data_IF_107547542175
#
_entry.id   IF_107547542175
#
_cell.length_a   1.000
_cell.length_b   1.000
_cell.length_c   1.000
_cell.angle_alpha   90.00
_cell.angle_beta   90.00
_cell.angle_gamma   90.00
#
_symmetry.space_group_name_H-M   'P 1'
#
loop_
_entity.id
_entity.type
_entity.pdbx_description
1 polymer ?
#
# COMPACT_ATOMS: atom_id res chain seq x y z
N UNK A 1 -55.29 -12.61 10.33
CA UNK A 1 -54.73 -11.41 10.10
C UNK A 1 -53.30 -12.60 9.56
N UNK A 2 -53.17 -12.89 8.34
CA UNK A 2 -52.37 -14.06 7.52
C UNK A 2 -50.78 -12.99 7.40
N UNK A 3 -49.81 -12.89 7.88
CA UNK A 3 -48.87 -12.16 7.37
C UNK A 3 -47.58 -12.83 6.41
N UNK A 4 -47.08 -12.93 5.48
CA UNK A 4 -46.46 -13.32 4.64
C UNK A 4 -45.40 -13.03 4.86
N UNK A 5 -44.30 -14.10 5.02
CA UNK A 5 -42.79 -13.95 5.31
C UNK A 5 -42.25 -12.84 4.36
N UNK A 6 -41.91 -11.24 4.43
CA UNK A 6 -41.00 -10.77 3.73
C UNK A 6 -39.67 -11.41 3.10
N UNK A 7 -39.58 -11.48 1.70
CA UNK A 7 -38.61 -12.20 1.28
C UNK A 7 -37.59 -11.19 1.38
N UNK A 8 -36.22 -11.01 2.20
CA UNK A 8 -35.00 -10.27 1.92
C UNK A 8 -34.19 -10.66 1.24
N UNK A 9 -33.98 -9.70 0.06
CA UNK A 9 -33.04 -9.77 -0.70
C UNK A 9 -31.91 -9.51 -0.78
N UNK A 10 -30.98 -10.45 -0.39
CA UNK A 10 -30.04 -9.62 0.30
C UNK A 10 -29.21 -9.77 -1.70
N UNK A 11 -28.70 -8.53 -1.62
CA UNK A 11 -27.56 -8.64 -2.63
C UNK A 11 -26.00 -8.88 -2.23
N UNK A 12 -25.60 -9.72 -1.57
CA UNK A 12 -24.87 -10.53 -0.93
C UNK A 12 -23.52 -10.08 -2.57
N UNK A 13 -22.55 -9.45 -2.42
CA UNK A 13 -21.70 -9.62 -3.07
C UNK A 13 -21.51 -10.99 -3.20
N UNK A 14 -21.16 -11.69 -4.44
CA UNK A 14 -21.03 -12.68 -5.13
C UNK A 14 -20.12 -13.23 -4.56
N UNK A 15 -20.08 -14.73 -3.60
CA UNK A 15 -18.67 -15.49 -3.61
C UNK A 15 -17.95 -15.78 -4.61
N UNK A 16 -18.32 -15.95 -5.83
CA UNK A 16 -17.74 -15.65 -6.90
C UNK A 16 -16.57 -15.06 -7.16
N UNK A 17 -16.82 -13.74 -6.68
CA UNK A 17 -15.78 -12.80 -6.82
C UNK A 17 -14.28 -13.54 -6.32
N UNK A 18 -14.92 -13.76 -4.88
CA UNK A 18 -13.46 -14.06 -4.19
C UNK A 18 -12.87 -15.49 -4.74
N UNK A 19 -13.65 -16.14 -5.28
CA UNK A 19 -13.09 -17.61 -5.58
C UNK A 19 -12.38 -17.31 -7.23
N UNK A 20 -12.45 -16.40 -7.80
CA UNK A 20 -11.75 -16.28 -8.97
C UNK A 20 -10.41 -15.36 -8.97
N UNK A 21 -10.06 -15.08 -7.83
CA UNK A 21 -8.40 -14.99 -7.64
C UNK A 21 -7.70 -15.35 -7.07
N UNK A 22 -8.50 -16.87 -7.02
CA UNK A 22 -7.40 -18.04 -6.26
C UNK A 22 -6.81 -18.73 -7.82
N UNK A 23 -5.23 -19.10 -7.85
CA UNK A 23 -5.10 -19.99 -8.59
C UNK A 23 -5.73 -21.52 -9.03
N UNK A 24 -6.16 -21.27 -10.35
CA UNK A 24 -6.84 -22.42 -10.92
C UNK A 24 -5.84 -23.56 -10.93
N UNK A 25 -5.31 -24.23 -10.70
CA UNK A 25 -4.06 -25.75 -10.73
C UNK A 25 -4.64 -26.48 -12.09
N UNK A 26 -4.47 -25.72 -13.11
CA UNK A 26 -4.76 -26.07 -14.20
C UNK A 26 -4.87 -27.61 -14.55
N UNK A 27 -5.62 -28.71 -14.80
CA UNK A 27 -5.09 -30.36 -14.49
C UNK A 27 -4.35 -30.71 -15.79
N UNK A 28 -3.65 -29.77 -16.97
CA UNK A 28 -2.98 -30.02 -18.04
C UNK A 28 -1.57 -29.42 -17.10
N UNK A 29 -1.12 -29.54 -16.01
CA UNK A 29 0.03 -29.26 -15.30
C UNK A 29 0.54 -30.29 -14.67
N UNK A 30 -0.58 -31.17 -14.39
CA UNK A 30 -0.46 -32.95 -13.92
C UNK A 30 -0.22 -33.59 -15.02
N UNK A 31 -0.59 -33.44 -16.10
CA UNK A 31 -0.28 -34.53 -16.90
C UNK A 31 0.69 -34.33 -17.90
N UNK A 32 2.35 -33.35 -17.48
CA UNK A 32 3.50 -33.57 -17.60
C UNK A 32 4.08 -34.48 -17.44
N UNK A 33 4.59 -35.12 -18.55
CA UNK A 33 5.94 -36.15 -18.56
C UNK A 33 7.05 -35.66 -17.83
N UNK A 34 7.16 -34.33 -17.28
CA UNK A 34 8.46 -33.96 -16.27
C UNK A 34 8.59 -34.78 -14.76
N UNK A 35 9.80 -34.95 -14.50
CA UNK A 35 10.09 -35.52 -13.35
C UNK A 35 9.06 -34.78 -12.35
N UNK A 36 8.80 -35.66 -11.14
CA UNK A 36 7.95 -35.14 -9.92
C UNK A 36 8.68 -33.45 -9.68
N UNK A 37 9.49 -33.45 -9.08
CA UNK A 37 10.38 -32.78 -8.38
C UNK A 37 10.32 -31.33 -9.20
N UNK A 38 10.38 -31.28 -10.39
CA UNK A 38 10.14 -30.07 -11.64
C UNK A 38 8.57 -29.74 -12.18
N UNK A 39 7.85 -30.53 -11.66
CA UNK A 39 6.23 -30.52 -11.63
C UNK A 39 5.57 -30.10 -10.52
N UNK A 40 6.59 -30.05 -9.28
CA UNK A 40 6.04 -29.07 -8.21
C UNK A 40 6.77 -27.55 -8.11
N UNK A 41 7.66 -28.04 -8.93
CA UNK A 41 8.48 -25.97 -8.83
C UNK A 41 8.28 -25.62 -9.43
N UNK A 42 7.15 -25.74 -10.68
CA UNK A 42 6.72 -24.83 -11.61
C UNK A 42 5.51 -24.83 -10.84
N UNK A 43 4.78 -25.26 -9.83
CA UNK A 43 3.66 -24.74 -9.20
C UNK A 43 3.68 -24.00 -8.31
N UNK A 44 5.26 -23.98 -7.64
CA UNK A 44 5.97 -23.05 -7.00
C UNK A 44 5.67 -21.57 -7.16
N UNK A 45 6.41 -21.81 -8.54
CA UNK A 45 6.88 -20.67 -9.42
C UNK A 45 5.06 -19.69 -9.29
N UNK A 46 4.48 -20.95 -9.99
CA UNK A 46 2.95 -19.79 -10.35
C UNK A 46 2.57 -19.54 -9.19
N UNK A 47 2.47 -20.17 -7.96
CA UNK A 47 2.59 -19.48 -6.50
C UNK A 47 2.75 -18.49 -6.50
N UNK A 48 4.24 -18.30 -6.30
CA UNK A 48 5.20 -17.37 -5.95
C UNK A 48 4.37 -16.11 -7.10
N UNK A 49 4.41 -16.32 -8.09
CA UNK A 49 4.19 -15.03 -8.91
C UNK A 49 2.55 -14.55 -8.54
N UNK A 50 1.74 -15.22 -8.43
CA UNK A 50 0.25 -15.01 -7.24
C UNK A 50 0.52 -14.29 -6.04
N UNK A 51 1.16 -14.82 -5.37
CA UNK A 51 1.69 -14.11 -3.82
C UNK A 51 2.22 -12.26 -4.45
N UNK A 52 2.77 -12.34 -5.27
CA UNK A 52 3.56 -11.08 -6.13
C UNK A 52 2.26 -9.92 -6.45
N UNK A 53 1.75 -10.61 -7.44
CA UNK A 53 -0.10 -9.96 -7.72
C UNK A 53 -0.62 -9.40 -6.60
N UNK A 54 -0.89 -10.13 -5.55
CA UNK A 54 -1.69 -10.26 -4.07
C UNK A 54 -1.17 -8.42 -3.72
N UNK A 55 0.53 -8.50 -3.38
CA UNK A 55 1.26 -8.04 -2.85
C UNK A 55 1.16 -6.65 -3.79
N UNK A 56 1.43 -6.70 -5.04
CA UNK A 56 0.68 -5.30 -5.81
C UNK A 56 -0.65 -4.42 -5.53
N UNK A 57 -1.02 -5.65 -5.46
CA UNK A 57 -2.86 -5.52 -5.04
C UNK A 57 -3.07 -4.70 -3.85
N UNK A 58 -2.29 -5.15 -2.97
CA UNK A 58 -2.46 -4.40 -1.55
C UNK A 58 -1.92 -3.21 -1.61
N UNK A 59 -0.57 -3.25 -2.13
CA UNK A 59 0.02 -2.36 -2.27
C UNK A 59 -0.93 -0.94 -2.99
N UNK A 60 -1.40 -1.15 -4.12
CA UNK A 60 -1.96 -0.26 -5.03
C UNK A 60 -3.26 0.11 -3.93
N UNK A 61 -4.05 -0.65 -3.08
CA UNK A 61 -4.98 -0.41 -2.46
C UNK A 61 -4.87 0.78 -1.48
N UNK A 62 -3.24 0.47 -0.41
CA UNK A 62 -2.84 1.02 0.35
C UNK A 62 -2.87 2.71 -0.32
N UNK A 63 -1.97 2.29 -1.65
CA UNK A 63 -1.89 3.92 -2.55
C UNK A 63 -3.60 4.91 -2.45
N UNK A 64 -4.07 3.97 -3.16
CA UNK A 64 -5.76 4.43 -3.22
C UNK A 64 -5.86 5.27 -2.10
N UNK A 65 -6.05 4.19 -0.92
CA UNK A 65 -6.59 4.76 0.61
C UNK A 65 -6.07 6.18 0.92
N UNK A 66 -4.83 6.22 0.76
CA UNK A 66 -4.09 7.63 0.94
C UNK A 66 -3.84 8.71 0.17
N UNK A 67 -4.32 8.63 -1.16
CA UNK A 67 -5.05 9.22 -2.24
C UNK A 67 -6.41 9.68 -1.76
N UNK A 68 -7.19 9.27 -1.12
CA UNK A 68 -8.44 9.27 -1.03
C UNK A 68 -8.76 10.29 0.36
N UNK A 69 -7.83 9.93 1.23
CA UNK A 69 -7.31 10.90 2.38
C UNK A 69 -6.99 12.18 1.94
N UNK A 70 -5.63 12.20 1.10
CA UNK A 70 -5.03 13.38 0.65
C UNK A 70 -6.42 14.26 -0.35
N UNK A 71 -6.90 13.90 -1.10
CA UNK A 71 -7.74 14.25 -1.38
C UNK A 71 -9.18 15.20 -0.90
N UNK A 72 -9.70 14.13 0.67
CA UNK A 72 -10.62 14.75 1.54
C UNK A 72 -10.17 16.08 2.39
N UNK A 73 -8.78 15.87 2.57
CA UNK A 73 -7.71 16.72 2.93
C UNK A 73 -8.15 18.20 2.06
N UNK A 74 -7.62 17.73 1.06
CA UNK A 74 -7.73 18.92 0.00
C UNK A 74 -9.11 20.01 -0.48
N UNK A 75 -9.93 18.46 -0.42
CA UNK A 75 -11.75 19.15 -0.14
C UNK A 75 -12.07 20.27 0.96
N UNK A 76 -11.49 19.63 2.85
CA UNK A 76 -11.83 20.33 3.38
C UNK A 76 -10.96 21.66 3.80
N UNK A 77 -10.10 21.63 3.20
CA UNK A 77 -9.16 23.10 3.32
C UNK A 77 -9.56 24.30 1.96
N UNK A 78 -10.21 23.57 0.83
CA UNK A 78 -10.40 24.38 0.01
C UNK A 78 -10.70 25.81 0.45
N UNK A 79 -10.56 26.56 -0.64
CA UNK A 79 -11.05 28.32 -0.15
C UNK A 79 -12.38 28.19 -0.56
N UNK A 80 -13.04 27.53 -1.35
CA UNK A 80 -14.75 26.98 -1.47
C UNK A 80 -15.31 27.27 -0.09
N UNK A 81 -14.96 26.15 1.07
CA UNK A 81 -14.87 26.50 2.39
C UNK A 81 -15.29 28.08 3.20
N UNK A 82 -14.25 28.79 2.95
CA UNK A 82 -14.53 30.27 3.51
C UNK A 82 -15.55 30.46 3.18
N UNK A 83 -16.26 30.24 1.75
CA UNK A 83 -17.43 31.33 1.11
C UNK A 83 -19.07 30.65 1.54
N UNK A 84 -18.55 29.54 2.13
CA UNK A 84 -19.95 28.43 3.32
C UNK A 84 -19.83 29.68 4.20
N UNK A 85 -21.37 29.64 4.72
CA UNK A 85 -21.73 30.23 5.96
C UNK A 85 -21.74 29.06 7.10
N UNK A 86 -21.80 29.27 8.43
CA UNK A 86 -21.15 28.80 9.37
C UNK A 86 -22.04 27.26 9.42
N UNK A 87 -23.32 27.08 9.14
CA UNK A 87 -24.48 25.96 9.40
C UNK A 87 -23.91 24.92 7.85
N UNK A 88 -23.75 25.67 6.70
CA UNK A 88 -22.68 24.36 5.70
C UNK A 88 -21.81 24.26 5.73
N UNK A 89 -21.14 25.00 6.57
CA UNK A 89 -19.52 24.82 6.49
C UNK A 89 -20.04 23.40 7.95
N UNK A 90 -20.58 23.54 8.59
CA UNK A 90 -20.26 22.48 9.86
C UNK A 90 -21.07 20.89 9.40
N UNK A 91 -22.16 21.28 8.57
CA UNK A 91 -22.79 20.37 7.70
C UNK A 91 -21.80 19.24 6.76
N UNK A 92 -20.80 20.13 5.76
CA UNK A 92 -19.98 19.56 5.06
C UNK A 92 -18.76 19.05 5.85
N UNK A 93 -18.22 19.75 6.56
CA UNK A 93 -17.34 18.93 7.42
C UNK A 93 -17.61 17.95 8.37
N UNK A 94 -18.92 17.45 9.18
CA UNK A 94 -19.62 16.19 9.63
C UNK A 94 -19.75 15.29 8.70
N UNK A 95 -19.83 15.87 7.10
CA UNK A 95 -20.02 14.80 5.98
C UNK A 95 -18.57 14.12 5.23
N UNK A 96 -17.52 15.50 5.83
CA UNK A 96 -16.42 14.77 5.10
C UNK A 96 -15.65 14.03 6.46
N UNK A 97 -15.95 14.77 7.65
CA UNK A 97 -14.99 13.41 8.82
C UNK A 97 -16.07 12.40 8.81
N UNK A 98 -17.53 11.97 8.17
CA UNK A 98 -17.78 10.54 8.35
C UNK A 98 -17.00 9.77 6.67
N UNK A 99 -17.00 10.66 5.95
CA UNK A 99 -15.88 9.73 4.94
C UNK A 99 -14.79 9.10 5.68
N UNK A 100 -13.68 10.42 5.97
CA UNK A 100 -12.81 9.98 6.46
C UNK A 100 -12.94 9.08 7.38
N UNK A 101 -13.39 8.99 7.89
CA UNK A 101 -13.77 7.78 9.40
C UNK A 101 -13.97 6.19 8.42
N UNK A 102 -14.72 6.27 7.36
CA UNK A 102 -15.02 5.23 6.75
C UNK A 102 -13.73 4.65 6.00
N UNK A 103 -12.96 5.54 5.81
CA UNK A 103 -11.43 5.01 4.91
C UNK A 103 -10.76 4.62 6.30
N UNK A 104 -10.61 5.31 7.02
CA UNK A 104 -10.16 4.47 8.35
C UNK A 104 -10.18 3.59 8.81
N UNK A 105 -11.46 2.54 8.65
CA UNK A 105 -11.78 1.35 8.35
C UNK A 105 -11.24 0.16 7.65
N UNK A 106 -10.06 0.54 6.69
CA UNK A 106 -9.38 0.01 5.82
C UNK A 106 -8.41 -0.22 6.32
N UNK A 107 -7.71 -1.77 6.94
CA UNK A 107 -6.33 -1.21 7.27
C UNK A 107 -6.03 -2.38 6.11
N UNK A 108 -4.56 -2.21 5.58
CA UNK A 108 -4.11 -3.00 4.47
C UNK A 108 -2.12 -2.10 4.50
N UNK A 109 -1.79 -3.53 4.96
CA UNK A 109 -0.13 -3.68 4.95
C UNK A 109 0.90 -4.88 4.15
N UNK A 110 1.86 -4.17 3.25
CA UNK A 110 2.56 -5.48 2.95
C UNK A 110 3.73 -5.35 3.67
N UNK A 111 4.14 -6.35 4.29
CA UNK A 111 5.39 -7.03 4.97
C UNK A 111 6.49 -7.10 3.97
N UNK A 112 7.38 -6.37 4.93
CA UNK A 112 9.13 -6.97 3.95
C UNK A 112 9.39 -7.98 4.32
N UNK A 113 9.78 -9.28 4.42
CA UNK A 113 10.33 -10.19 5.00
C UNK A 113 11.89 -9.76 5.13
N UNK A 114 12.41 -9.33 6.06
CA UNK A 114 13.94 -9.09 6.01
C UNK A 114 15.11 -10.23 6.65
N UNK A 115 15.78 -10.57 6.22
CA UNK A 115 16.43 -12.19 6.65
C UNK A 115 17.69 -10.67 7.65
N UNK A 116 18.27 -11.61 8.80
CA UNK A 116 19.56 -10.77 10.08
C UNK A 116 20.25 -9.81 9.12
N UNK A 117 21.35 -10.18 8.08
CA UNK A 117 21.66 -9.70 7.36
C UNK A 117 21.17 -8.11 6.51
N UNK A 118 20.17 -8.10 6.20
CA UNK A 118 19.36 -7.30 5.90
C UNK A 118 18.67 -6.36 7.09
N UNK A 119 18.36 -7.29 8.12
CA UNK A 119 17.79 -5.94 9.04
C UNK A 119 19.12 -4.97 9.84
N UNK A 120 20.45 -6.03 9.64
CA UNK A 120 21.80 -5.20 9.67
C UNK A 120 21.87 -3.91 9.21
N UNK A 121 21.82 -4.23 7.88
CA UNK A 121 21.91 -3.16 7.00
C UNK A 121 21.12 -2.36 6.66
N UNK A 122 19.88 -2.32 7.10
CA UNK A 122 18.80 -1.70 7.30
C UNK A 122 18.79 -0.70 9.02
N UNK A 123 19.51 -1.25 9.85
CA UNK A 123 20.40 -0.15 10.92
C UNK A 123 21.24 0.49 10.32
N UNK A 124 22.17 0.16 9.96
CA UNK A 124 23.08 0.56 9.34
C UNK A 124 22.94 2.05 8.84
N UNK A 125 21.95 1.77 7.89
CA UNK A 125 21.33 3.19 6.71
C UNK A 125 20.86 3.82 7.80
N UNK A 126 19.67 3.28 8.02
CA UNK A 126 19.14 4.18 9.20
C UNK A 126 20.42 5.13 10.40
N UNK A 127 21.22 4.24 10.64
CA UNK A 127 21.90 5.48 11.28
C UNK A 127 22.96 6.62 10.53
N UNK A 128 23.01 5.89 9.71
CA UNK A 128 23.38 7.50 8.42
C UNK A 128 22.71 7.83 8.23
N UNK A 129 21.42 8.26 8.11
CA UNK A 129 20.60 9.51 8.37
C UNK A 129 20.53 9.91 9.19
N UNK A 130 20.28 9.59 10.57
CA UNK A 130 20.26 10.17 11.55
C UNK A 130 21.64 10.77 11.84
N UNK A 131 22.66 10.39 11.49
CA UNK A 131 24.20 11.14 11.56
C UNK A 131 24.17 12.10 11.29
N UNK A 132 23.91 12.34 9.32
CA UNK A 132 23.51 13.28 8.59
C UNK A 132 22.43 14.33 9.48
N UNK A 133 21.27 13.93 10.14
CA UNK A 133 20.11 15.31 10.58
C UNK A 133 20.90 15.64 11.53
N UNK A 134 21.93 15.15 12.35
CA UNK A 134 22.53 15.56 13.51
C UNK A 134 23.61 16.59 12.73
N UNK A 135 24.68 16.07 12.14
CA UNK A 135 25.95 17.16 11.55
C UNK A 135 25.11 18.19 10.53
N UNK A 136 23.64 18.44 10.09
CA UNK A 136 23.42 19.28 9.53
C UNK A 136 22.56 20.23 10.07
N UNK A 137 22.84 20.23 11.56
CA UNK A 137 22.82 20.99 12.93
C UNK A 137 24.08 21.96 12.88
N UNK A 138 25.06 21.38 12.87
CA UNK A 138 26.20 21.59 13.65
C UNK A 138 27.06 22.28 12.39
N UNK A 139 26.96 21.67 11.10
CA UNK A 139 27.67 21.80 9.84
C UNK A 139 27.03 21.33 8.49
N UNK A 140 26.33 22.09 8.08
CA UNK A 140 25.51 21.73 7.00
C UNK A 140 26.45 21.82 5.87
N UNK A 141 27.40 22.57 5.72
CA UNK A 141 28.52 22.48 4.46
C UNK A 141 28.96 20.82 4.57
N UNK A 142 29.49 20.23 5.42
CA UNK A 142 29.17 18.45 5.72
C UNK A 142 28.45 17.69 5.56
N UNK A 143 27.28 18.49 5.84
CA UNK A 143 26.08 17.35 6.00
C UNK A 143 25.62 17.14 4.13
N UNK A 144 26.04 18.69 3.14
CA UNK A 144 25.33 18.85 2.29
C UNK A 144 26.53 17.71 1.26
N UNK A 145 27.85 17.64 1.60
CA UNK A 145 28.98 16.62 0.74
C UNK A 145 28.21 14.86 1.32
N UNK A 146 28.00 14.95 2.47
CA UNK A 146 27.79 13.38 2.69
C UNK A 146 26.66 13.18 2.11
N UNK A 147 25.15 13.85 1.98
CA UNK A 147 23.92 13.66 1.53
C UNK A 147 24.34 13.82 -0.27
N UNK A 148 25.49 14.28 -1.17
CA UNK A 148 25.58 14.23 -2.57
C UNK A 148 26.51 12.97 -2.39
N UNK A 149 27.66 12.50 -1.69
CA UNK A 149 27.63 10.98 -1.47
C UNK A 149 26.87 10.48 -1.74
N UNK A 150 26.22 9.72 -0.53
CA UNK A 150 25.14 8.84 -0.40
C UNK A 150 24.62 8.91 -1.44
N UNK A 151 23.80 10.59 -2.40
CA UNK A 151 22.96 10.41 -3.71
C UNK A 151 23.95 9.18 -4.86
N UNK A 152 24.84 9.83 -4.82
CA UNK A 152 26.19 9.32 -5.99
C UNK A 152 26.22 7.43 -5.70
N UNK A 153 25.72 6.89 -4.58
CA UNK A 153 25.75 5.77 -4.21
C UNK A 153 24.79 4.87 -4.73
N UNK A 154 23.90 5.49 -4.31
CA UNK A 154 22.51 5.25 -4.67
C UNK A 154 21.51 5.48 -6.24
N UNK A 155 22.31 6.61 -6.76
CA UNK A 155 22.11 6.84 -8.56
C UNK A 155 23.17 6.26 -9.06
N UNK A 156 23.00 6.46 -10.43
CA UNK A 156 23.63 6.05 -11.72
C UNK A 156 23.96 7.61 -12.11
N UNK A 157 23.47 8.32 -12.09
CA UNK A 157 23.85 10.09 -12.17
C UNK A 157 24.40 10.50 -11.22
N UNK A 158 25.28 11.19 -11.45
CA UNK A 158 26.21 11.87 -10.59
C UNK A 158 25.77 13.19 -10.07
N UNK A 159 25.51 13.64 -8.85
CA UNK A 159 25.11 14.93 -8.65
C UNK A 159 26.57 15.45 -7.94
N UNK A 160 26.76 16.67 -8.21
CA UNK A 160 28.02 18.10 -8.03
C UNK A 160 27.44 19.17 -7.01
N UNK A 161 27.87 18.79 -6.02
CA UNK A 161 27.76 19.56 -4.72
C UNK A 161 28.50 21.08 -4.18
#
# INVERSE_FOLDING_TARGET
MDVEPISCSSSGISTAVVLQAMPKIDEDHMLSNKPPKERVVEMLDMLETHVEKLRRGASQLEEDKDALLSTLDSVVNADLMYNLDEIERDDVTRYADRIISRCMTVEVRVMTQRDKMQEEALFQVNHLIDSLVITLRSDPETAKQRCVSYMNACSSQIVEG
#
